data_IF_482411347361
#
_entry.id   IF_482411347361
#
_cell.length_a   1.000
_cell.length_b   1.000
_cell.length_c   1.000
_cell.angle_alpha   90.00
_cell.angle_beta   90.00
_cell.angle_gamma   90.00
#
_symmetry.space_group_name_H-M   'P 1'
#
loop_
_entity.id
_entity.type
_entity.pdbx_description
1 polymer ?
#
# COMPACT_ATOMS: atom_id res chain seq x y z
N UNK A 1 -20.91 -1.70 11.24
CA UNK A 1 -21.31 -3.12 12.85
C UNK A 1 -21.78 -4.48 11.96
N UNK A 2 -22.08 -5.00 10.77
CA UNK A 2 -22.35 -5.81 10.75
C UNK A 2 -21.03 -6.59 10.28
N UNK A 3 -19.84 -5.47 9.25
CA UNK A 3 -19.02 -6.25 8.91
C UNK A 3 -17.49 -6.45 10.53
N UNK A 4 -17.58 -5.87 11.28
CA UNK A 4 -17.09 -5.59 12.64
C UNK A 4 -16.95 -6.39 13.50
N UNK A 5 -18.17 -6.61 13.33
CA UNK A 5 -18.52 -8.19 14.42
C UNK A 5 -18.57 -9.10 14.05
N UNK A 6 -17.87 -9.52 12.79
CA UNK A 6 -17.86 -10.86 11.83
C UNK A 6 -16.08 -11.07 11.86
N UNK A 7 -15.09 -9.93 11.66
CA UNK A 7 -14.10 -9.93 11.41
C UNK A 7 -13.09 -9.81 12.24
N UNK A 8 -13.33 -8.86 13.57
CA UNK A 8 -12.70 -8.66 14.55
C UNK A 8 -11.78 -7.63 14.42
N UNK A 9 -11.69 -6.95 13.16
CA UNK A 9 -11.05 -5.77 12.32
C UNK A 9 -11.62 -4.22 13.04
N UNK A 10 -10.88 -3.52 13.26
CA UNK A 10 -11.69 -1.92 13.41
C UNK A 10 -12.16 -1.34 11.76
N UNK A 11 -12.81 -2.25 11.10
CA UNK A 11 -12.85 -1.62 9.96
C UNK A 11 -13.84 -1.08 9.65
N UNK A 12 -14.61 -0.25 9.94
CA UNK A 12 -15.06 1.13 10.40
C UNK A 12 -13.89 2.44 10.62
N UNK A 13 -12.91 2.19 11.63
CA UNK A 13 -11.89 3.14 11.50
C UNK A 13 -10.72 2.97 10.07
N UNK A 14 -11.29 1.90 9.43
CA UNK A 14 -10.26 1.45 8.26
C UNK A 14 -10.99 2.30 7.23
N UNK A 15 -12.56 2.36 7.13
CA UNK A 15 -13.30 2.94 5.68
C UNK A 15 -13.42 4.43 6.36
N UNK A 16 -13.63 5.04 7.37
CA UNK A 16 -14.57 6.11 7.83
C UNK A 16 -13.24 7.11 6.45
N UNK A 17 -11.58 7.17 6.97
CA UNK A 17 -10.52 7.91 5.75
C UNK A 17 -10.64 7.85 4.24
N UNK A 18 -11.63 6.87 3.80
CA UNK A 18 -12.17 6.56 2.69
C UNK A 18 -13.28 7.08 1.85
N UNK A 19 -14.16 7.07 2.93
CA UNK A 19 -15.79 7.94 2.66
C UNK A 19 -15.74 9.61 3.17
N UNK A 20 -15.26 9.65 4.03
CA UNK A 20 -15.27 11.22 4.81
C UNK A 20 -14.51 12.21 4.03
N UNK A 21 -13.58 11.54 3.23
CA UNK A 21 -12.10 12.45 2.90
C UNK A 21 -12.08 12.53 1.49
N UNK A 22 -12.44 13.49 0.42
CA UNK A 22 -12.00 12.95 -1.28
C UNK A 22 -10.79 12.67 -1.06
N UNK A 23 -9.93 12.52 -2.71
CA UNK A 23 -9.00 11.73 -2.86
C UNK A 23 -9.03 10.35 -2.70
N UNK A 24 -7.07 9.86 -2.81
CA UNK A 24 -6.94 9.00 -2.21
C UNK A 24 -5.23 8.95 -2.30
N UNK A 25 -4.62 7.51 -2.07
CA UNK A 25 -3.72 7.91 -1.32
C UNK A 25 -2.65 7.30 -2.95
N UNK A 26 -1.26 8.01 -2.74
CA UNK A 26 0.08 7.64 -3.51
C UNK A 26 0.70 6.28 -2.67
N UNK A 27 1.37 5.38 -3.08
CA UNK A 27 1.95 4.30 -2.07
C UNK A 27 3.44 4.03 -2.49
N UNK A 28 3.83 4.87 -2.36
CA UNK A 28 5.45 4.23 -2.27
C UNK A 28 6.18 3.03 -1.84
N UNK A 29 7.23 2.50 -2.35
CA UNK A 29 7.33 1.25 -1.91
C UNK A 29 9.35 1.08 -2.16
N UNK A 30 10.36 1.43 -1.04
CA UNK A 30 11.35 1.21 -1.24
C UNK A 30 12.05 0.01 -0.26
N UNK A 31 12.65 -0.76 -1.22
CA UNK A 31 13.28 -1.82 -0.86
C UNK A 31 14.66 -1.42 0.58
N UNK A 32 14.42 -2.22 1.40
CA UNK A 32 15.48 -2.14 2.26
C UNK A 32 16.41 -2.95 2.36
N UNK A 33 17.93 -3.19 3.38
CA UNK A 33 18.57 -4.22 3.30
C UNK A 33 18.06 -5.44 4.41
N UNK A 34 16.74 -4.75 4.68
CA UNK A 34 16.32 -6.02 5.65
C UNK A 34 14.55 -5.78 5.47
N UNK A 35 14.07 -5.65 4.47
CA UNK A 35 12.84 -5.90 3.80
C UNK A 35 12.55 -4.53 3.42
N UNK A 36 10.77 -4.08 3.56
CA UNK A 36 10.51 -2.96 2.45
C UNK A 36 10.07 -1.60 3.45
N UNK A 37 10.00 -0.53 3.54
CA UNK A 37 9.67 0.44 3.67
C UNK A 37 8.43 1.14 3.00
N UNK A 38 7.08 1.60 3.59
CA UNK A 38 6.17 1.47 2.54
C UNK A 38 5.84 3.42 3.09
N UNK A 39 5.62 3.86 2.41
CA UNK A 39 4.44 5.34 2.60
C UNK A 39 3.96 6.01 1.85
N UNK A 40 3.09 6.21 2.47
CA UNK A 40 1.63 7.01 1.92
C UNK A 40 1.96 8.60 1.74
N UNK A 41 1.06 9.08 0.70
CA UNK A 41 1.09 10.88 0.59
C UNK A 41 -0.46 10.63 -0.08
N UNK A 42 -1.19 11.87 -0.30
CA UNK A 42 -1.97 12.25 -0.93
C UNK A 42 -1.88 12.63 -2.67
N UNK A 43 -2.46 11.60 -3.03
CA UNK A 43 -2.27 11.81 -4.82
C UNK A 43 -2.89 13.12 -5.19
N UNK A 44 -2.02 13.76 -6.18
CA UNK A 44 -2.38 15.30 -6.47
C UNK A 44 -1.51 15.15 -7.96
N UNK A 45 -2.02 15.88 -8.95
CA UNK A 45 -1.80 16.09 -10.11
C UNK A 45 -0.46 16.87 -10.17
N UNK A 46 -0.43 18.00 -9.42
CA UNK A 46 1.07 18.43 -8.85
C UNK A 46 1.24 18.24 -7.27
N UNK A 47 2.34 17.25 -7.02
CA UNK A 47 2.64 17.04 -6.09
C UNK A 47 2.85 18.04 -4.96
N UNK A 48 2.92 19.25 -4.89
CA UNK A 48 3.59 20.42 -4.35
C UNK A 48 2.21 20.74 -3.64
N UNK A 49 0.60 20.29 -4.10
CA UNK A 49 -0.27 20.52 -3.14
C UNK A 49 -1.11 19.43 -2.51
N UNK A 50 -0.11 18.60 -2.23
CA UNK A 50 -0.24 17.19 -1.65
C UNK A 50 -0.24 17.89 -0.06
N UNK A 51 -1.51 17.47 0.67
CA UNK A 51 -1.53 17.47 2.09
C UNK A 51 -1.07 16.55 2.98
N UNK A 52 -1.12 16.76 4.39
CA UNK A 52 -0.88 15.62 5.14
C UNK A 52 -1.91 14.75 5.65
N UNK A 53 -3.10 14.20 4.87
CA UNK A 53 -4.31 13.68 5.45
C UNK A 53 -3.68 11.98 4.69
N UNK A 54 -4.19 11.33 5.43
CA UNK A 54 -3.74 9.69 5.40
C UNK A 54 -5.57 8.97 5.12
N UNK A 55 -4.92 7.72 4.60
CA UNK A 55 -5.76 7.01 4.89
C UNK A 55 -5.31 5.22 5.31
N UNK A 56 -5.93 5.06 6.14
CA UNK A 56 -5.98 3.16 6.46
C UNK A 56 -5.79 2.54 5.13
N UNK A 57 -5.00 1.98 4.92
CA UNK A 57 -4.43 1.42 3.60
C UNK A 57 -4.00 -0.18 3.58
N UNK A 58 -4.87 -1.13 2.91
CA UNK A 58 -4.77 -2.37 3.07
C UNK A 58 -4.23 -2.44 1.54
N UNK A 59 -2.81 -2.95 1.75
CA UNK A 59 -2.00 -3.29 0.79
C UNK A 59 -2.06 -4.93 0.82
N UNK A 60 -1.72 -5.35 -0.80
CA UNK A 60 -1.69 -6.73 -0.82
C UNK A 60 0.16 -6.56 -1.16
N UNK A 61 0.80 -7.25 -0.77
CA UNK A 61 2.12 -7.39 -1.03
C UNK A 61 2.00 -8.34 -2.25
N UNK A 62 2.74 -8.34 -3.30
CA UNK A 62 2.89 -9.64 -3.88
C UNK A 62 4.56 -9.48 -4.30
N UNK A 63 5.32 -10.72 -4.05
CA UNK A 63 6.64 -11.02 -4.03
C UNK A 63 6.67 -11.76 -5.16
N UNK A 64 7.44 -12.03 -5.07
CA UNK A 64 8.29 -13.57 -6.61
C UNK A 64 7.77 -14.97 -6.23
N UNK A 65 7.16 -15.11 -4.66
CA UNK A 65 7.07 -15.99 -3.94
C UNK A 65 5.88 -16.88 -3.86
N UNK A 66 4.97 -15.49 -3.41
CA UNK A 66 3.72 -14.97 -3.02
C UNK A 66 2.86 -13.93 -3.34
N UNK A 67 1.63 -13.64 -2.18
CA UNK A 67 0.94 -12.58 -1.90
C UNK A 67 1.07 -12.80 -0.05
N UNK A 68 1.16 -11.33 0.47
CA UNK A 68 1.31 -11.21 2.08
C UNK A 68 0.25 -9.85 1.76
N UNK A 69 -0.77 -9.83 3.16
CA UNK A 69 -1.38 -8.83 3.54
C UNK A 69 -0.98 -7.72 4.60
N UNK A 70 -0.89 -6.75 4.60
CA UNK A 70 -0.75 -5.63 5.62
C UNK A 70 -1.20 -4.52 5.37
N UNK A 71 -1.89 -4.07 6.65
CA UNK A 71 -2.20 -2.81 6.63
C UNK A 71 -1.48 -1.44 7.48
N UNK A 72 -1.24 -0.41 5.94
CA UNK A 72 -0.54 0.98 6.44
C UNK A 72 -1.23 1.76 7.69
N UNK A 73 -1.26 1.97 8.71
CA UNK A 73 -1.75 2.71 9.73
C UNK A 73 -1.01 3.99 9.78
N UNK A 74 -0.95 4.89 9.31
CA UNK A 74 0.49 5.79 9.39
C UNK A 74 0.89 6.80 8.15
N UNK A 75 1.77 7.55 8.23
CA UNK A 75 2.29 8.40 7.20
C UNK A 75 3.24 6.85 6.18
N UNK A 76 4.14 6.29 7.67
CA UNK A 76 5.01 5.02 6.86
C UNK A 76 5.03 4.06 7.74
N UNK A 77 5.48 3.26 6.95
CA UNK A 77 6.02 1.24 7.72
C UNK A 77 7.19 1.17 7.39
N UNK A 78 7.70 0.33 8.13
CA UNK A 78 8.56 -0.69 7.94
C UNK A 78 8.53 -1.92 8.07
N UNK A 79 8.53 -2.81 6.80
CA UNK A 79 7.92 -4.32 7.10
C UNK A 79 9.32 -5.12 7.58
N UNK A 80 9.93 -5.53 8.27
CA UNK A 80 10.95 -6.99 8.31
C UNK A 80 10.86 -7.76 8.14
N UNK A 81 11.98 -8.56 7.53
CA UNK A 81 12.18 -9.57 7.14
C UNK A 81 11.20 -10.13 5.70
N UNK A 82 10.78 -9.10 4.57
CA UNK A 82 10.37 -9.23 3.43
C UNK A 82 11.36 -9.16 2.88
N UNK A 83 11.75 -10.93 2.41
CA UNK A 83 13.28 -11.02 1.74
C UNK A 83 13.22 -11.52 0.45
N UNK A 84 12.03 -11.60 0.08
CA UNK A 84 11.72 -12.12 -1.60
C UNK A 84 11.30 -10.83 -2.20
N UNK A 85 11.75 -10.70 -3.48
CA UNK A 85 11.59 -9.27 -4.25
C UNK A 85 10.65 -9.01 -4.64
N UNK A 86 10.22 -7.55 -4.47
CA UNK A 86 9.05 -7.05 -4.24
C UNK A 86 8.58 -6.74 -5.67
N UNK A 87 7.12 -7.06 -6.38
CA UNK A 87 6.74 -6.59 -7.23
C UNK A 87 5.91 -5.87 -7.41
N UNK A 88 4.86 -5.72 -6.41
CA UNK A 88 3.82 -4.58 -6.39
C UNK A 88 3.51 -4.33 -4.91
N UNK A 89 2.80 -3.70 -4.00
CA UNK A 89 1.97 -3.60 -2.95
C UNK A 89 0.90 -3.53 -3.07
N UNK A 90 0.39 -3.80 -4.39
CA UNK A 90 -1.12 -3.41 -4.82
C UNK A 90 -1.48 -4.62 -5.73
N UNK A 91 -1.31 -6.01 -4.96
CA UNK A 91 -1.71 -7.64 -5.77
C UNK A 91 -3.16 -7.03 -6.67
N UNK A 92 -3.23 -7.48 -7.37
CA UNK A 92 -4.45 -7.45 -8.67
C UNK A 92 -4.86 -6.52 -8.75
N UNK A 93 -4.37 -5.37 -8.74
CA UNK A 93 -4.98 -4.09 -8.09
C UNK A 93 -6.01 -3.77 -7.62
N UNK A 94 -6.21 -4.54 -6.48
CA UNK A 94 -7.44 -4.62 -6.01
C UNK A 94 -7.91 -3.52 -5.39
N UNK A 95 -6.57 -2.84 -4.40
CA UNK A 95 -6.84 -1.34 -3.52
C UNK A 95 -6.77 -0.46 -4.44
N UNK A 96 -8.07 1.07 -4.18
CA UNK A 96 -7.70 2.17 -4.50
C UNK A 96 -6.87 2.85 -3.98
N UNK A 97 -5.63 2.99 -4.64
CA UNK A 97 -4.62 3.55 -4.76
C UNK A 97 -3.72 3.33 -5.45
N UNK A 98 -2.63 4.64 -5.81
CA UNK A 98 -1.87 4.62 -6.92
C UNK A 98 -0.21 3.58 -6.50
N UNK A 99 0.39 3.27 -6.93
CA UNK A 99 1.70 2.51 -6.27
C UNK A 99 2.78 3.60 -7.22
N UNK A 100 4.30 4.37 -6.49
CA UNK A 100 4.89 4.16 -7.41
C UNK A 100 6.49 3.35 -7.46
N UNK A 101 6.50 2.51 -8.22
CA UNK A 101 7.42 1.32 -8.58
C UNK A 101 8.76 2.03 -8.04
N UNK A 102 9.61 0.95 -8.05
CA UNK A 102 11.42 1.37 -8.32
C UNK A 102 11.65 0.53 -9.26
N UNK A 103 12.70 1.22 -9.94
CA UNK A 103 13.04 0.37 -11.31
C UNK A 103 12.95 -0.90 -11.32
N UNK A 104 13.50 -2.14 -9.95
CA UNK A 104 13.92 -3.54 -9.53
C UNK A 104 12.03 -3.83 -9.85
N UNK A 105 11.19 -3.39 -9.26
CA UNK A 105 9.77 -3.62 -9.09
C UNK A 105 9.39 -3.57 -10.69
N UNK A 106 9.61 -2.93 -11.64
CA UNK A 106 9.55 -2.62 -13.47
C UNK A 106 10.10 -3.55 -13.78
N UNK A 107 10.67 -4.13 -13.84
CA UNK A 107 12.36 -5.28 -14.45
C UNK A 107 10.95 -6.66 -13.82
N UNK A 108 10.52 -7.07 -12.87
CA UNK A 108 10.11 -8.31 -12.69
C UNK A 108 8.28 -8.05 -13.38
N UNK A 109 8.23 -7.22 -13.56
CA UNK A 109 6.51 -7.16 -14.19
C UNK A 109 7.20 -7.55 -15.45
N UNK A 110 7.75 -6.80 -16.06
CA UNK A 110 8.38 -6.71 -17.05
C UNK A 110 8.87 -8.22 -17.66
N UNK A 111 9.60 -9.08 -16.77
CA UNK A 111 9.70 -10.43 -16.68
C UNK A 111 8.42 -11.26 -16.37
N UNK A 112 7.07 -10.84 -16.20
CA UNK A 112 6.33 -11.93 -15.88
C UNK A 112 5.87 -12.20 -14.99
N UNK A 113 6.29 -11.47 -13.59
CA UNK A 113 5.81 -11.65 -12.24
C UNK A 113 5.00 -11.18 -11.93
N UNK A 114 4.11 -10.59 -12.80
CA UNK A 114 2.80 -9.10 -11.99
C UNK A 114 1.80 -10.27 -11.37
#
# INVERSE_FOLDING_TARGET
>A
DALEETTGEAVRAMMEPWILQGGYPVVEATPTPHGLRVRQRHFTLDPGEADARLWVVPLRIRTTTGVTGVVLDGPEMTLTGLTDPVVTVNADASGFFRVVPDGAAVDLVVAGHA
#
